data_IF_295526926834
#
_entry.id   IF_295526926834
#
_cell.length_a   1.000
_cell.length_b   1.000
_cell.length_c   1.000
_cell.angle_alpha   90.00
_cell.angle_beta   90.00
_cell.angle_gamma   90.00
#
_symmetry.space_group_name_H-M   'P 1'
#
loop_
_entity.id
_entity.type
_entity.pdbx_description
1 polymer ?
#
# COMPACT_ATOMS: atom_id res chain seq x y z
N UNK A 1 -17.58 38.18 -6.89
CA UNK A 1 -16.98 37.41 -8.39
C UNK A 1 -18.40 36.77 -8.71
N UNK A 2 -18.75 36.45 -9.60
CA UNK A 2 -19.86 35.56 -10.31
C UNK A 2 -18.90 34.53 -11.06
N UNK A 3 -19.50 33.38 -10.55
CA UNK A 3 -19.36 32.36 -11.16
C UNK A 3 -20.08 31.63 -12.33
N UNK A 4 -19.00 31.46 -13.34
CA UNK A 4 -19.55 31.02 -14.86
C UNK A 4 -20.32 29.60 -14.29
N UNK A 5 -21.85 29.13 -14.97
CA UNK A 5 -22.47 27.90 -14.97
C UNK A 5 -22.39 27.37 -16.05
N UNK A 6 -22.02 26.15 -15.94
CA UNK A 6 -21.87 25.53 -17.30
C UNK A 6 -22.81 24.26 -17.20
N UNK A 7 -23.93 24.04 -17.83
CA UNK A 7 -24.76 22.81 -18.08
C UNK A 7 -23.78 21.56 -18.87
N UNK A 8 -23.73 20.55 -17.75
CA UNK A 8 -23.60 19.38 -18.28
C UNK A 8 -24.04 18.20 -19.05
N UNK A 9 -25.16 18.19 -18.50
CA UNK A 9 -26.20 17.19 -18.74
C UNK A 9 -27.06 17.47 -19.83
N UNK A 10 -27.75 18.80 -19.58
CA UNK A 10 -28.88 19.35 -20.44
C UNK A 10 -29.93 19.62 -19.62
N UNK A 11 -29.79 19.20 -18.38
CA UNK A 11 -31.32 19.12 -17.55
C UNK A 11 -31.51 20.86 -16.57
N UNK A 12 -32.15 21.03 -16.10
CA UNK A 12 -32.58 22.02 -15.64
C UNK A 12 -31.78 22.17 -14.11
N UNK A 13 -31.55 21.16 -13.56
CA UNK A 13 -30.50 21.44 -12.19
C UNK A 13 -28.89 20.72 -12.58
N UNK A 14 -28.53 20.73 -14.10
CA UNK A 14 -27.32 20.45 -14.48
C UNK A 14 -26.49 21.15 -14.46
N UNK A 15 -26.45 22.42 -13.54
CA UNK A 15 -25.46 23.47 -13.61
C UNK A 15 -24.64 23.21 -12.72
N UNK A 16 -23.11 23.52 -13.09
CA UNK A 16 -22.30 23.58 -12.44
C UNK A 16 -21.24 24.42 -12.40
N UNK A 17 -20.39 25.14 -11.25
CA UNK A 17 -19.61 26.22 -11.54
C UNK A 17 -18.72 25.59 -12.85
N UNK A 18 -18.36 26.61 -13.26
CA UNK A 18 -17.17 26.67 -14.37
C UNK A 18 -15.59 26.00 -13.72
N UNK A 19 -15.13 26.09 -12.61
CA UNK A 19 -14.30 26.09 -11.64
C UNK A 19 -13.78 24.36 -11.36
N UNK A 20 -15.33 24.27 -10.86
CA UNK A 20 -15.76 22.55 -10.81
C UNK A 20 -15.66 21.75 -12.03
N UNK A 21 -16.18 22.38 -13.38
CA UNK A 21 -15.94 21.99 -14.74
C UNK A 21 -14.53 21.58 -14.88
N UNK A 22 -13.64 22.73 -14.74
CA UNK A 22 -12.31 22.64 -14.59
C UNK A 22 -11.20 21.82 -13.92
N UNK A 23 -11.65 21.58 -12.71
CA UNK A 23 -11.55 20.68 -12.17
C UNK A 23 -11.99 19.44 -12.57
N UNK A 24 -12.70 18.96 -12.87
CA UNK A 24 -13.22 17.16 -13.21
C UNK A 24 -12.68 17.32 -14.29
N UNK A 25 -12.00 18.35 -15.50
CA UNK A 25 -11.32 17.85 -16.59
C UNK A 25 -9.91 17.45 -16.75
N UNK A 26 -8.99 18.65 -15.11
CA UNK A 26 -7.97 18.08 -14.96
C UNK A 26 -7.73 16.89 -14.51
N UNK A 27 -9.10 16.24 -13.71
CA UNK A 27 -8.91 14.99 -13.23
C UNK A 27 -9.20 13.71 -14.32
N UNK A 28 -9.89 13.79 -15.17
CA UNK A 28 -9.78 12.86 -16.32
C UNK A 28 -8.49 13.12 -16.73
N UNK A 29 -7.89 13.87 -17.49
CA UNK A 29 -7.21 14.43 -18.01
C UNK A 29 -5.50 13.70 -17.12
N UNK A 30 -5.79 13.53 -16.15
CA UNK A 30 -4.67 13.11 -15.25
C UNK A 30 -4.69 11.63 -15.58
N UNK A 31 -5.90 10.91 -15.01
CA UNK A 31 -6.10 9.57 -14.85
C UNK A 31 -5.50 9.16 -16.35
N UNK A 32 -6.25 9.50 -17.31
CA UNK A 32 -5.69 8.75 -18.84
C UNK A 32 -4.45 8.62 -19.60
N UNK A 33 -4.32 10.05 -18.76
CA UNK A 33 -2.42 10.33 -19.22
C UNK A 33 -1.63 8.95 -18.18
N UNK A 34 -1.68 8.89 -16.92
CA UNK A 34 -1.78 8.30 -16.38
C UNK A 34 -1.73 6.83 -16.53
N UNK A 35 -2.68 6.21 -17.65
CA UNK A 35 -2.57 4.93 -17.40
C UNK A 35 -2.11 4.98 -19.29
N UNK A 36 -1.55 5.64 -19.75
CA UNK A 36 -0.54 5.42 -21.08
C UNK A 36 1.03 6.05 -20.88
N UNK A 37 1.63 4.66 -20.60
CA UNK A 37 3.00 4.79 -20.28
C UNK A 37 4.14 5.58 -21.28
N UNK A 38 5.34 5.76 -21.03
CA UNK A 38 6.35 6.94 -21.54
C UNK A 38 6.21 6.92 -22.72
N UNK A 39 5.61 6.53 -23.60
CA UNK A 39 5.28 6.71 -25.79
C UNK A 39 4.23 7.84 -25.80
N UNK A 40 3.82 8.46 -24.35
CA UNK A 40 2.66 9.76 -25.09
C UNK A 40 2.99 11.45 -24.82
N UNK A 41 3.52 11.88 -25.82
CA UNK A 41 4.06 13.65 -26.06
C UNK A 41 2.99 14.26 -25.40
N UNK A 42 3.75 15.36 -25.09
CA UNK A 42 2.47 16.77 -24.42
C UNK A 42 1.41 17.30 -25.50
N UNK A 43 1.89 17.15 -26.59
CA UNK A 43 1.17 17.93 -27.66
C UNK A 43 0.21 16.63 -28.16
N UNK A 44 0.29 15.59 -27.96
CA UNK A 44 -1.24 14.95 -28.05
C UNK A 44 -2.00 14.69 -27.25
N UNK A 45 -1.43 14.84 -25.68
CA UNK A 45 -2.19 15.08 -24.73
C UNK A 45 -3.11 16.88 -24.79
N UNK A 46 -1.80 17.44 -25.32
CA UNK A 46 -3.08 19.08 -25.32
C UNK A 46 -3.88 19.11 -26.54
N UNK A 47 -3.69 18.50 -27.45
CA UNK A 47 -3.59 18.76 -28.77
C UNK A 47 -5.18 18.04 -28.69
N UNK A 48 -5.33 16.73 -28.58
CA UNK A 48 -6.22 15.65 -28.94
C UNK A 48 -6.78 14.86 -27.99
N UNK A 49 -6.14 14.62 -26.87
CA UNK A 49 -6.79 14.19 -25.50
C UNK A 49 -7.71 15.49 -24.74
N UNK A 50 -7.36 16.42 -24.02
CA UNK A 50 -7.58 17.32 -23.68
C UNK A 50 -8.60 18.52 -23.83
N UNK A 51 -9.17 18.44 -25.19
CA UNK A 51 -10.15 18.51 -26.26
C UNK A 51 -11.59 17.83 -25.98
N UNK A 52 -11.37 16.29 -25.97
CA UNK A 52 -12.24 15.52 -26.37
C UNK A 52 -12.47 14.44 -24.77
N UNK A 53 -11.87 14.72 -23.96
CA UNK A 53 -11.24 14.22 -22.24
C UNK A 53 -12.96 13.60 -22.35
N UNK A 54 -14.22 14.06 -22.47
CA UNK A 54 -15.43 13.52 -21.98
C UNK A 54 -15.70 12.71 -22.97
N UNK A 55 -15.56 12.96 -24.18
CA UNK A 55 -15.74 11.65 -25.24
C UNK A 55 -15.29 10.24 -24.71
N UNK A 56 -13.56 10.56 -24.32
CA UNK A 56 -12.90 9.57 -23.96
C UNK A 56 -13.57 8.76 -22.34
N UNK A 57 -14.16 9.49 -21.90
CA UNK A 57 -14.08 8.92 -20.77
C UNK A 57 -15.65 8.24 -20.62
N UNK A 58 -17.17 9.00 -21.49
CA UNK A 58 -18.08 8.30 -21.84
C UNK A 58 -17.45 6.93 -23.08
N UNK A 59 -16.65 6.43 -23.61
CA UNK A 59 -16.31 5.44 -24.09
C UNK A 59 -16.09 4.18 -23.21
N UNK A 60 -15.10 4.89 -22.34
CA UNK A 60 -14.58 3.84 -21.41
C UNK A 60 -15.21 3.63 -20.62
N UNK A 61 -16.42 4.42 -19.65
CA UNK A 61 -17.45 3.82 -19.22
C UNK A 61 -18.15 3.14 -19.69
N UNK A 62 -18.67 2.85 -21.41
CA UNK A 62 -19.73 2.34 -21.89
C UNK A 62 -19.10 0.68 -21.86
N UNK A 63 -17.52 0.94 -22.49
CA UNK A 63 -16.74 -0.51 -22.34
C UNK A 63 -16.32 -1.26 -21.04
N UNK A 64 -16.04 -0.21 -19.85
CA UNK A 64 -16.62 -1.42 -18.78
C UNK A 64 -17.79 -1.86 -18.52
N UNK A 65 -18.66 -1.02 -18.53
CA UNK A 65 -20.02 -1.76 -18.48
C UNK A 65 -20.52 -2.61 -19.58
N UNK A 66 -20.20 -2.71 -20.85
CA UNK A 66 -20.41 -3.56 -21.88
C UNK A 66 -20.01 -5.00 -21.45
N UNK A 67 -18.26 -4.79 -20.87
CA UNK A 67 -17.17 -5.70 -20.37
C UNK A 67 -17.34 -6.63 -19.24
N UNK A 68 -18.27 -5.75 -18.22
CA UNK A 68 -18.61 -5.66 -17.00
C UNK A 68 -17.51 -5.74 -16.08
N UNK A 69 -16.88 -4.67 -15.96
CA UNK A 69 -15.96 -4.56 -15.66
C UNK A 69 -16.12 -3.81 -14.38
N UNK A 70 -15.82 -4.40 -12.91
CA UNK A 70 -16.37 -3.76 -11.45
C UNK A 70 -15.87 -1.78 -11.66
N UNK A 71 -16.34 -1.17 -12.20
CA UNK A 71 -16.00 0.00 -11.53
C UNK A 71 -15.55 0.61 -10.06
N UNK A 72 -14.24 0.83 -10.12
CA UNK A 72 -13.33 0.92 -8.75
C UNK A 72 -14.29 1.94 -8.43
N UNK A 73 -15.24 1.42 -6.89
CA UNK A 73 -15.86 1.83 -6.19
C UNK A 73 -14.88 3.12 -5.62
N UNK A 74 -15.65 4.51 -5.25
CA UNK A 74 -15.12 5.65 -4.52
C UNK A 74 -15.15 5.26 -2.72
N UNK A 75 -16.12 4.54 -2.40
CA UNK A 75 -15.96 3.88 -0.94
C UNK A 75 -14.66 3.31 -0.94
N UNK A 76 -14.29 3.43 -0.23
CA UNK A 76 -13.00 3.21 0.53
C UNK A 76 -13.50 1.60 1.37
N UNK A 77 -13.32 0.89 0.38
CA UNK A 77 -14.23 -0.42 1.65
C UNK A 77 -12.88 -0.12 2.79
N UNK A 78 -13.19 -0.22 4.03
CA UNK A 78 -12.76 -0.47 4.94
C UNK A 78 -12.10 -1.94 4.91
N UNK A 79 -10.98 -2.17 4.42
CA UNK A 79 -9.90 -3.25 4.50
C UNK A 79 -9.22 -3.90 5.65
N UNK A 80 -9.96 -4.38 5.92
CA UNK A 80 -9.32 -4.90 7.63
C UNK A 80 -8.10 -5.36 7.29
N UNK A 81 -7.04 -4.58 7.77
CA UNK A 81 -5.84 -5.16 7.22
C UNK A 81 -5.56 -6.62 7.68
N UNK A 82 -5.64 -6.89 9.23
CA UNK A 82 -5.26 -8.57 9.80
C UNK A 82 -6.11 -9.69 8.70
N UNK A 83 -7.23 -9.26 7.63
CA UNK A 83 -7.91 -10.80 7.09
C UNK A 83 -7.37 -10.29 5.55
N UNK A 84 -6.66 -9.34 5.33
CA UNK A 84 -5.54 -9.36 4.10
C UNK A 84 -4.12 -9.76 4.05
N UNK A 85 -3.70 -9.56 5.26
CA UNK A 85 -2.59 -10.02 5.97
C UNK A 85 -2.55 -11.40 6.29
N UNK A 86 -3.52 -12.28 6.77
CA UNK A 86 -3.58 -13.90 6.58
C UNK A 86 -3.84 -14.33 5.18
N UNK A 87 -4.80 -13.56 4.31
CA UNK A 87 -5.17 -14.43 3.25
C UNK A 87 -3.25 -13.89 2.06
N UNK A 88 -2.60 -12.69 2.90
CA UNK A 88 -1.69 -12.56 2.01
C UNK A 88 -0.27 -14.08 2.46
N UNK A 89 -0.25 -14.18 3.44
CA UNK A 89 0.42 -15.26 4.31
C UNK A 89 -0.16 -16.77 4.01
N UNK A 90 -1.26 -17.25 3.86
CA UNK A 90 -1.87 -18.08 3.50
C UNK A 90 -1.18 -18.23 1.88
N UNK A 91 -0.94 -17.55 1.32
CA UNK A 91 -1.12 -17.55 -0.38
C UNK A 91 0.29 -17.68 -0.20
N UNK A 92 0.74 -17.16 0.49
CA UNK A 92 2.46 -16.86 0.15
C UNK A 92 2.75 -18.49 1.14
N UNK A 93 2.18 -19.17 1.85
CA UNK A 93 2.93 -20.61 2.14
C UNK A 93 2.22 -21.12 0.95
N UNK A 94 1.09 -21.64 0.73
CA UNK A 94 -0.04 -22.48 -0.13
C UNK A 94 1.56 -22.39 -1.67
N UNK A 95 2.31 -20.92 -2.21
CA UNK A 95 2.75 -21.16 -3.10
C UNK A 95 3.71 -22.08 -2.93
N UNK A 96 4.55 -21.69 -1.43
CA UNK A 96 5.99 -22.38 -0.95
C UNK A 96 6.90 -21.35 -0.85
N UNK A 97 6.48 -20.04 -1.10
CA UNK A 97 7.44 -19.10 -1.24
C UNK A 97 8.40 -18.53 0.41
N UNK A 98 7.58 -19.05 1.60
CA UNK A 98 7.84 -19.05 3.11
C UNK A 98 8.26 -19.97 3.40
N UNK A 99 8.71 -21.03 3.30
CA UNK A 99 9.41 -22.25 3.35
C UNK A 99 10.40 -22.86 2.63
N UNK A 100 10.52 -21.80 1.32
CA UNK A 100 11.92 -22.14 0.50
C UNK A 100 13.27 -21.54 1.69
N UNK A 101 13.84 -22.66 2.19
CA UNK A 101 15.39 -21.96 2.30
C UNK A 101 16.00 -21.85 1.01
N UNK A 102 16.34 -20.26 0.69
CA UNK A 102 16.97 -20.63 -0.28
C UNK A 102 18.72 -20.95 -0.23
N UNK A 103 18.43 -22.04 -1.84
CA UNK A 103 19.51 -22.45 -1.92
C UNK A 103 21.16 -21.59 -1.69
N UNK A 104 21.92 -21.96 -0.75
CA UNK A 104 23.14 -21.52 -0.68
C UNK A 104 24.18 -21.31 -1.67
N UNK A 105 24.33 -20.78 -2.78
CA UNK A 105 25.04 -20.33 -3.75
C UNK A 105 26.42 -20.26 -3.20
N UNK A 106 27.39 -21.42 -3.62
CA UNK A 106 28.76 -21.96 -2.63
C UNK A 106 29.41 -20.24 -2.65
N UNK A 107 29.50 -19.48 -3.70
CA UNK A 107 29.90 -18.09 -3.65
C UNK A 107 29.37 -16.90 -2.84
N UNK A 108 28.10 -17.09 -2.59
CA UNK A 108 27.31 -16.11 -1.64
C UNK A 108 28.09 -16.00 -0.17
N UNK A 109 28.12 -15.12 0.21
CA UNK A 109 28.12 -14.66 1.73
C UNK A 109 26.78 -14.57 2.80
N UNK A 110 26.69 -15.47 3.93
CA UNK A 110 25.96 -15.20 4.40
C UNK A 110 25.21 -13.74 5.08
N UNK A 111 24.94 -13.15 4.34
CA UNK A 111 24.57 -11.72 4.99
C UNK A 111 23.82 -11.42 6.66
N UNK A 112 24.82 -11.20 7.30
CA UNK A 112 24.26 -11.13 9.13
C UNK A 112 22.41 -10.30 9.06
N UNK A 113 22.44 -11.02 10.04
CA UNK A 113 21.16 -10.48 10.25
C UNK A 113 21.28 -9.42 11.30
N UNK A 114 21.53 -8.37 10.44
CA UNK A 114 21.38 -6.85 11.56
C UNK A 114 20.19 -6.64 12.27
N UNK A 115 19.00 -7.11 11.91
CA UNK A 115 17.44 -6.92 12.13
C UNK A 115 17.75 -7.25 13.87
N UNK A 116 17.74 -9.05 14.13
CA UNK A 116 17.70 -9.61 15.07
C UNK A 116 19.23 -9.46 15.92
N UNK A 117 20.09 -8.68 15.65
CA UNK A 117 21.27 -8.12 16.41
C UNK A 117 20.87 -7.14 16.53
N UNK A 118 20.18 -6.02 16.54
CA UNK A 118 19.16 -4.64 16.36
C UNK A 118 18.23 -4.72 17.46
N UNK A 119 17.59 -5.84 17.60
CA UNK A 119 16.24 -6.21 18.28
C UNK A 119 16.81 -6.96 19.63
N UNK A 120 18.19 -7.93 19.86
CA UNK A 120 18.82 -8.64 20.76
C UNK A 120 19.43 -6.74 21.87
N UNK A 121 19.55 -6.11 20.88
CA UNK A 121 20.54 -5.18 21.59
C UNK A 121 19.86 -4.18 21.98
N UNK A 122 18.32 -4.01 21.43
CA UNK A 122 17.44 -3.65 21.77
C UNK A 122 16.49 -4.13 23.16
N UNK A 123 15.98 -5.26 23.26
CA UNK A 123 15.43 -5.98 24.63
C UNK A 123 16.89 -6.03 25.53
N UNK A 124 17.91 -5.81 25.11
CA UNK A 124 18.90 -5.76 26.34
C UNK A 124 19.18 -4.46 26.97
N UNK A 125 18.80 -3.65 26.42
CA UNK A 125 18.89 -2.08 26.48
C UNK A 125 17.83 -1.54 27.56
N UNK A 126 18.36 -0.89 28.71
CA UNK A 126 17.31 0.11 29.56
C UNK A 126 16.53 1.21 28.73
N UNK A 127 17.30 1.56 27.28
CA UNK A 127 16.07 1.99 26.50
C UNK A 127 14.84 1.25 26.26
N UNK A 128 14.87 0.20 25.91
CA UNK A 128 13.53 -0.54 25.69
C UNK A 128 12.66 -0.49 27.04
N UNK A 129 12.81 -0.24 28.13
CA UNK A 129 12.10 -0.46 29.04
C UNK A 129 11.63 1.32 29.56
N UNK A 130 12.68 2.23 29.30
CA UNK A 130 12.49 3.49 29.76
C UNK A 130 11.46 4.25 28.41
N UNK A 131 11.44 2.95 27.04
CA UNK A 131 10.27 4.12 25.87
C UNK A 131 8.72 2.90 26.33
N UNK A 132 8.92 1.93 26.33
CA UNK A 132 7.50 1.58 27.61
C UNK A 132 7.35 2.27 28.48
N UNK A 133 7.87 2.82 29.37
CA UNK A 133 7.24 3.34 30.39
C UNK A 133 6.98 4.80 29.87
N UNK A 134 7.66 5.76 29.40
CA UNK A 134 6.91 6.57 28.32
C UNK A 134 6.07 6.81 27.65
N UNK A 135 5.57 5.40 27.01
CA UNK A 135 4.46 5.64 26.29
C UNK A 135 3.01 4.64 27.40
N UNK A 136 3.32 4.10 28.24
CA UNK A 136 2.63 3.65 28.99
C UNK A 136 1.32 4.29 29.49
N UNK A 137 1.25 5.99 29.16
CA UNK A 137 0.38 6.92 29.44
C UNK A 137 -0.10 6.71 28.54
N UNK A 138 0.40 7.02 27.00
CA UNK A 138 -0.48 6.90 25.95
C UNK A 138 -1.10 5.50 25.21
N UNK A 139 -2.68 6.07 26.09
CA UNK A 139 -3.28 4.57 26.04
C UNK A 139 -3.51 3.67 24.61
N UNK A 140 -2.60 3.11 23.85
CA UNK A 140 -2.93 2.29 22.98
C UNK A 140 -3.80 1.06 23.61
N UNK A 141 -5.01 1.39 23.17
CA UNK A 141 -5.95 -0.35 23.65
C UNK A 141 -4.89 -1.25 22.94
N UNK A 142 -5.08 -2.45 23.37
CA UNK A 142 -4.60 -3.98 22.97
C UNK A 142 -4.79 -4.07 21.82
N UNK A 143 -3.33 -3.98 21.12
CA UNK A 143 -3.60 -5.06 20.00
C UNK A 143 -3.34 -6.13 20.50
N UNK A 144 -3.97 -7.41 21.27
CA UNK A 144 -3.90 -8.33 21.78
C UNK A 144 -3.31 -9.48 20.16
N UNK A 145 -1.88 -9.52 20.57
CA UNK A 145 -1.12 -10.83 20.22
C UNK A 145 -1.12 -11.92 21.18
N UNK A 146 -1.26 -12.87 20.66
CA UNK A 146 -1.72 -14.51 21.69
C UNK A 146 -0.12 -14.16 22.78
N UNK A 147 -0.93 -14.58 24.18
CA UNK A 147 -0.04 -14.53 25.28
C UNK A 147 1.59 -15.53 24.72
N UNK A 148 1.69 -15.64 23.80
CA UNK A 148 2.88 -17.09 24.07
C UNK A 148 4.19 -16.65 23.46
N UNK A 149 4.34 -15.03 23.27
CA UNK A 149 5.71 -14.83 23.11
C UNK A 149 6.67 -14.98 24.15
N UNK A 150 6.46 -15.08 25.22
CA UNK A 150 7.49 -15.61 26.12
C UNK A 150 8.51 -16.82 25.87
N UNK A 151 7.54 -18.30 25.66
CA UNK A 151 8.48 -19.17 25.21
C UNK A 151 8.78 -19.26 23.59
N UNK A 152 8.48 -17.90 23.01
CA UNK A 152 9.72 -17.84 21.59
C UNK A 152 11.15 -17.38 22.01
N UNK A 153 10.85 -16.18 22.85
CA UNK A 153 12.00 -15.29 22.99
C UNK A 153 13.34 -16.78 24.04
N UNK A 154 12.20 -17.45 25.07
CA UNK A 154 13.34 -18.09 25.48
C UNK A 154 14.39 -19.07 24.91
N UNK A 155 13.66 -19.77 23.69
CA UNK A 155 14.45 -20.55 22.91
C UNK A 155 15.31 -19.75 21.89
N UNK A 156 14.99 -18.78 21.72
CA UNK A 156 15.72 -18.07 20.95
C UNK A 156 17.19 -17.57 21.49
N UNK A 157 16.96 -17.12 22.63
CA UNK A 157 18.13 -16.50 23.32
C UNK A 157 18.96 -17.87 23.58
N UNK A 158 18.57 -18.95 23.74
CA UNK A 158 19.63 -20.52 24.02
C UNK A 158 20.24 -20.87 22.91
N UNK A 159 19.99 -20.42 21.68
CA UNK A 159 20.64 -21.12 20.03
C UNK A 159 21.55 -19.03 19.69
N UNK A 160 21.24 -18.49 20.64
CA UNK A 160 22.24 -17.06 20.26
C UNK A 160 23.56 -17.41 21.51
N UNK A 161 23.40 -18.21 22.14
CA UNK A 161 25.00 -18.68 22.84
C UNK A 161 25.26 -19.69 22.75
N UNK A 162 25.05 -20.14 21.61
CA UNK A 162 26.03 -20.95 21.32
C UNK A 162 26.28 -20.43 19.70
N UNK A 163 25.87 -19.66 19.33
CA UNK A 163 26.69 -18.61 17.79
C UNK A 163 27.78 -17.94 18.52
N UNK A 164 28.07 -17.39 19.91
CA UNK A 164 28.78 -16.36 20.11
C UNK A 164 30.33 -17.15 20.47
N UNK A 165 29.98 -18.28 21.18
CA UNK A 165 31.55 -19.02 21.34
C UNK A 165 32.65 -19.45 20.51
N UNK A 166 31.96 -19.55 18.55
CA UNK A 166 32.54 -20.41 17.84
C UNK A 166 33.17 -18.78 16.80
N UNK A 167 33.17 -17.91 17.68
CA UNK A 167 33.91 -16.68 17.16
C UNK A 167 34.56 -15.55 18.05
N UNK A 168 35.90 -16.41 19.30
CA UNK A 168 36.80 -16.03 19.53
C UNK A 168 38.11 -16.56 18.98
#
# INVERSE_FOLDING_TARGET
MSSWLINTTGTEDGWIPADMYQEHNNLLTKVIYSAKGSNLTHEVLEKKISTNIRTFDEVMSTMMTEFGVPKRSSKHSTVRADEEIEKLVKTLRDNGNLDRVPAVEERTKPMVDLFGLGMIKLAHSKRLDDFKRQNQDVGLESYGGPSDSEDFVHSTILDADDYIENYE
#
